data_IF_422166785541
#
_entry.id   IF_422166785541
#
_cell.length_a   1.000
_cell.length_b   1.000
_cell.length_c   1.000
_cell.angle_alpha   90.00
_cell.angle_beta   90.00
_cell.angle_gamma   90.00
#
_symmetry.space_group_name_H-M   'P 1'
#
loop_
_entity.id
_entity.type
_entity.pdbx_description
1 polymer ?
#
# COMPACT_ATOMS: atom_id res chain seq x y z
N UNK A 1 24.09 37.67 18.10
CA UNK A 1 22.89 37.80 17.87
C UNK A 1 22.44 37.33 16.47
N UNK A 2 23.34 36.44 16.16
CA UNK A 2 23.34 35.80 14.47
C UNK A 2 24.19 34.27 14.56
N UNK A 3 23.96 34.01 15.28
CA UNK A 3 24.49 32.24 15.53
C UNK A 3 23.70 30.73 15.96
N UNK A 4 22.74 30.94 16.07
CA UNK A 4 21.96 30.10 16.41
C UNK A 4 20.99 29.38 15.53
N UNK A 5 20.96 29.00 14.19
CA UNK A 5 20.19 28.59 13.71
C UNK A 5 20.48 27.52 12.94
N UNK A 6 21.99 26.57 12.99
CA UNK A 6 22.43 25.89 12.54
C UNK A 6 22.82 24.92 13.39
N UNK A 7 21.87 23.74 14.22
CA UNK A 7 21.98 22.45 14.75
C UNK A 7 20.53 22.02 15.16
N UNK A 8 19.93 21.65 14.04
CA UNK A 8 18.68 20.97 14.24
C UNK A 8 18.24 20.10 13.57
N UNK A 9 19.68 19.61 13.09
CA UNK A 9 19.69 18.79 11.67
C UNK A 9 20.27 17.56 12.37
N UNK A 10 19.92 16.92 13.07
CA UNK A 10 21.01 15.41 13.55
C UNK A 10 20.22 15.15 14.90
N UNK A 11 19.28 14.00 14.92
CA UNK A 11 18.80 12.69 14.70
C UNK A 11 17.79 12.19 14.18
N UNK A 12 17.23 12.36 13.02
CA UNK A 12 16.20 11.75 12.77
C UNK A 12 16.44 9.93 12.26
N UNK A 13 17.62 9.37 13.10
CA UNK A 13 17.80 8.03 12.53
C UNK A 13 16.15 6.89 12.42
N UNK A 14 15.06 7.14 11.99
CA UNK A 14 13.95 7.57 11.89
C UNK A 14 13.91 5.88 11.18
N UNK A 15 14.31 4.87 11.91
CA UNK A 15 13.71 3.29 11.56
C UNK A 15 12.68 3.06 11.90
N UNK A 16 11.53 2.67 11.47
CA UNK A 16 10.82 1.66 11.66
C UNK A 16 10.75 1.08 12.64
N UNK A 17 10.59 1.35 13.93
CA UNK A 17 10.60 1.02 15.30
C UNK A 17 10.67 -0.87 14.69
N UNK A 18 11.08 -2.05 15.31
CA UNK A 18 11.21 -3.14 15.27
C UNK A 18 9.92 -3.55 15.44
N UNK A 19 9.10 -3.14 16.02
CA UNK A 19 7.66 -4.03 16.26
C UNK A 19 6.87 -4.23 14.90
N UNK A 20 6.06 -5.41 14.65
CA UNK A 20 5.11 -5.33 14.38
C UNK A 20 3.64 -4.76 14.73
N UNK A 21 3.14 -4.42 13.35
CA UNK A 21 1.44 -4.23 13.98
C UNK A 21 0.29 -4.61 13.07
N UNK A 22 -0.76 -5.23 12.70
CA UNK A 22 -1.44 -6.05 12.58
C UNK A 22 -3.35 -4.85 12.69
N UNK A 23 -3.43 -4.41 11.62
CA UNK A 23 -4.72 -3.50 11.73
C UNK A 23 -5.74 -4.24 10.87
N UNK A 24 -6.88 -4.28 11.67
CA UNK A 24 -8.04 -5.31 10.58
C UNK A 24 -8.96 -3.89 10.28
N UNK A 25 -9.78 -3.98 9.51
CA UNK A 25 -11.00 -3.17 8.87
C UNK A 25 -12.10 -3.95 8.70
N UNK A 26 -13.17 -3.76 8.65
CA UNK A 26 -14.31 -3.72 8.29
C UNK A 26 -14.48 -2.85 6.95
N UNK A 27 -14.87 -3.94 5.37
CA UNK A 27 -15.21 -2.96 4.23
C UNK A 27 -17.04 -2.54 4.27
N UNK A 28 -17.20 -1.49 4.04
CA UNK A 28 -18.66 -1.07 3.84
C UNK A 28 -18.76 -0.40 2.07
N UNK A 29 -19.92 -1.28 1.44
CA UNK A 29 -20.27 -1.03 0.23
C UNK A 29 -21.46 0.05 -0.04
N UNK A 30 -21.71 1.22 -0.16
CA UNK A 30 -23.34 1.55 -0.59
C UNK A 30 -23.14 2.35 -2.01
N UNK A 31 -23.77 1.96 -3.02
CA UNK A 31 -23.94 2.49 -4.26
C UNK A 31 -25.32 1.41 -5.10
N UNK A 32 -25.21 1.27 -6.11
CA UNK A 32 -26.00 0.83 -7.05
C UNK A 32 -25.84 -0.65 -6.54
N UNK A 33 -25.44 -1.47 -6.65
CA UNK A 33 -25.79 -2.63 -6.14
C UNK A 33 -26.07 -3.12 -4.55
N UNK A 34 -26.18 -2.06 -3.74
CA UNK A 34 -26.92 -2.03 -2.44
C UNK A 34 -27.98 -1.39 -2.73
N UNK A 35 -28.51 -0.97 -3.52
CA UNK A 35 -29.71 -0.41 -3.25
C UNK A 35 -29.71 0.67 -2.64
N UNK A 36 -28.42 1.35 -2.61
CA UNK A 36 -27.89 2.91 -1.59
C UNK A 36 -28.14 2.14 -0.28
N UNK A 37 -28.00 1.39 0.09
CA UNK A 37 -27.86 0.76 1.34
C UNK A 37 -26.43 0.10 1.66
N UNK A 38 -25.95 0.68 2.84
CA UNK A 38 -24.75 0.44 3.68
C UNK A 38 -24.52 -1.07 3.69
N UNK A 39 -24.04 -2.32 3.04
CA UNK A 39 -23.89 -3.41 3.14
C UNK A 39 -21.98 -3.39 3.45
N UNK A 40 -22.07 -4.56 4.53
CA UNK A 40 -20.50 -5.38 4.72
C UNK A 40 -20.07 -5.98 3.41
N UNK A 41 -19.17 -5.61 3.07
CA UNK A 41 -18.72 -6.50 1.92
C UNK A 41 -17.69 -7.80 1.80
N UNK A 42 -16.33 -7.13 2.63
CA UNK A 42 -15.49 -7.48 3.04
C UNK A 42 -14.62 -7.32 4.51
N UNK A 43 -13.75 -8.15 4.41
CA UNK A 43 -12.66 -7.67 5.40
C UNK A 43 -11.25 -7.49 4.92
N UNK A 44 -10.54 -6.25 5.45
CA UNK A 44 -9.42 -5.88 5.41
C UNK A 44 -8.35 -6.19 6.57
N UNK A 45 -7.08 -6.80 6.21
CA UNK A 45 -5.83 -6.69 7.19
C UNK A 45 -4.96 -5.96 6.89
N UNK A 46 -4.39 -5.04 7.28
CA UNK A 46 -3.30 -4.35 7.24
C UNK A 46 -2.40 -5.30 8.09
N UNK A 47 -1.11 -5.42 8.03
CA UNK A 47 -0.23 -5.65 8.72
C UNK A 47 1.46 -5.23 8.42
N UNK A 48 2.14 -4.72 9.45
CA UNK A 48 3.62 -4.45 9.61
C UNK A 48 4.44 -5.65 10.20
N UNK A 49 5.12 -6.19 9.23
CA UNK A 49 5.74 -7.47 9.96
C UNK A 49 6.86 -7.22 10.63
N UNK A 50 6.53 -7.81 12.28
CA UNK A 50 8.13 -7.43 12.52
C UNK A 50 9.70 -7.89 12.41
N UNK A 51 11.06 -6.47 12.86
CA UNK A 51 11.83 -6.85 12.57
C UNK A 51 12.40 -5.74 10.96
N UNK A 52 13.94 -6.55 10.59
CA UNK A 52 14.44 -5.97 9.24
C UNK A 52 15.29 -7.18 8.78
N UNK A 53 14.43 -7.29 7.69
CA UNK A 53 15.00 -8.36 6.86
C UNK A 53 16.32 -8.32 5.68
N UNK A 54 17.90 -9.11 6.07
CA UNK A 54 18.71 -8.50 5.23
C UNK A 54 18.38 -9.46 3.70
N UNK A 55 18.37 -9.10 2.87
CA UNK A 55 18.16 -9.52 1.87
C UNK A 55 19.40 -9.33 0.57
N UNK A 56 20.26 -9.87 0.17
CA UNK A 56 21.96 -9.92 -0.43
C UNK A 56 22.36 -8.41 -0.33
N UNK A 57 22.31 -8.10 0.97
CA UNK A 57 22.62 -7.25 1.95
C UNK A 57 22.03 -5.76 1.78
N UNK A 58 21.10 -5.62 1.29
CA UNK A 58 19.90 -4.85 1.58
C UNK A 58 19.12 -4.82 2.79
N UNK A 59 18.84 -3.90 3.84
CA UNK A 59 18.03 -4.05 4.58
C UNK A 59 16.22 -3.68 3.97
N UNK A 60 15.34 -4.72 4.85
CA UNK A 60 14.07 -4.80 3.82
C UNK A 60 13.40 -4.93 5.24
N UNK A 61 12.01 -4.07 5.32
CA UNK A 61 11.01 -4.04 6.42
C UNK A 61 9.97 -4.70 5.05
N UNK A 62 9.19 -5.25 5.75
CA UNK A 62 7.60 -5.31 5.14
C UNK A 62 6.55 -5.65 5.62
N UNK A 63 5.65 -5.10 4.48
CA UNK A 63 3.92 -5.00 4.88
C UNK A 63 3.71 -5.98 4.25
N UNK A 64 2.01 -6.15 4.49
CA UNK A 64 1.41 -6.33 3.91
C UNK A 64 -0.16 -6.23 4.04
N UNK A 65 -0.69 -6.26 2.98
CA UNK A 65 -2.30 -5.65 2.79
C UNK A 65 -3.38 -7.37 2.44
N UNK A 66 -4.42 -7.66 3.28
CA UNK A 66 -5.20 -8.85 2.86
C UNK A 66 -6.31 -8.23 2.64
N UNK A 67 -6.96 -8.43 1.47
CA UNK A 67 -8.75 -8.39 1.28
C UNK A 67 -9.43 -9.41 1.22
N UNK A 68 -10.44 -9.91 1.58
CA UNK A 68 -11.12 -11.21 1.75
C UNK A 68 -12.83 -11.03 1.36
N UNK A 69 -13.52 -11.39 1.08
CA UNK A 69 -15.48 -12.01 0.99
C UNK A 69 -15.43 -13.00 2.10
N UNK A 70 -14.62 -13.63 1.98
CA UNK A 70 -14.18 -15.16 3.36
C UNK A 70 -15.63 -15.13 4.28
N UNK A 71 -15.35 -14.20 5.13
CA UNK A 71 -16.65 -13.94 6.09
C UNK A 71 -17.63 -13.58 6.21
N UNK A 72 -17.91 -13.60 5.35
CA UNK A 72 -19.23 -12.66 4.39
C UNK A 72 -20.15 -13.73 3.49
N UNK A 73 -20.93 -14.50 3.85
CA UNK A 73 -21.14 -15.84 3.27
C UNK A 73 -22.25 -15.46 1.70
N UNK A 74 -22.94 -14.10 2.27
CA UNK A 74 -23.73 -13.44 1.26
C UNK A 74 -23.03 -12.73 -0.37
N UNK A 75 -21.86 -12.29 0.26
CA UNK A 75 -20.37 -11.56 -1.10
C UNK A 75 -19.90 -13.15 -1.16
N UNK A 76 -19.41 -13.84 -0.58
CA UNK A 76 -18.58 -15.50 -0.95
C UNK A 76 -19.49 -15.91 -1.95
N UNK A 77 -20.80 -16.04 -1.95
CA UNK A 77 -21.60 -16.72 -2.65
C UNK A 77 -22.03 -16.12 -4.24
N UNK A 78 -21.54 -14.79 -4.33
CA UNK A 78 -22.03 -14.13 -5.49
C UNK A 78 -20.72 -13.60 -5.77
N UNK A 79 -19.48 -13.57 -5.40
CA UNK A 79 -18.31 -13.09 -5.53
C UNK A 79 -16.99 -13.00 -4.78
N UNK A 80 -16.56 -14.68 -4.65
CA UNK A 80 -15.48 -14.73 -4.03
C UNK A 80 -14.22 -13.91 -4.60
N UNK A 81 -13.54 -13.36 -3.37
CA UNK A 81 -12.61 -12.12 -3.82
C UNK A 81 -11.58 -12.62 -3.07
N UNK A 82 -10.40 -12.48 -2.78
CA UNK A 82 -9.01 -12.69 -2.04
C UNK A 82 -7.86 -11.73 -3.42
N UNK A 83 -7.55 -10.96 -2.28
CA UNK A 83 -6.31 -9.99 -2.60
C UNK A 83 -5.12 -9.85 -1.33
N UNK A 84 -3.92 -10.56 -1.95
CA UNK A 84 -2.93 -10.45 -1.05
C UNK A 84 -1.77 -9.45 -1.90
N UNK A 85 -1.33 -8.51 -1.28
CA UNK A 85 -0.50 -7.39 -1.64
C UNK A 85 0.74 -7.28 -0.36
N UNK A 86 2.19 -7.58 -1.07
CA UNK A 86 3.16 -7.42 -0.07
C UNK A 86 3.91 -6.82 -0.69
N UNK A 87 4.44 -6.19 0.34
CA UNK A 87 5.61 -4.81 0.23
C UNK A 87 6.65 -5.18 0.49
N UNK A 88 8.05 -5.02 0.31
CA UNK A 88 9.44 -4.81 0.81
C UNK A 88 10.33 -3.79 0.68
N UNK A 89 10.21 -3.20 1.24
CA UNK A 89 10.74 -1.82 1.38
C UNK A 89 11.99 -1.08 2.50
N UNK A 90 12.64 -0.33 2.11
CA UNK A 90 13.58 0.44 2.73
C UNK A 90 13.12 0.68 4.31
N UNK A 91 13.91 0.22 5.36
CA UNK A 91 13.53 0.99 6.54
C UNK A 91 13.30 2.37 6.94
N UNK A 92 14.05 3.15 6.26
CA UNK A 92 14.07 4.35 6.73
C UNK A 92 13.00 5.23 5.07
N UNK A 93 11.61 4.13 4.62
CA UNK A 93 10.40 4.52 3.96
C UNK A 93 11.24 4.91 2.31
N UNK A 94 12.25 5.10 2.04
CA UNK A 94 12.83 6.39 1.12
C UNK A 94 12.71 5.45 -0.48
N UNK A 95 12.84 4.25 -0.26
CA UNK A 95 11.87 3.34 -1.50
C UNK A 95 11.38 2.34 -0.95
N UNK A 96 10.58 1.54 -2.07
CA UNK A 96 9.86 0.08 -2.43
C UNK A 96 11.38 -0.71 -3.12
N UNK A 97 11.83 -1.90 -2.96
CA UNK A 97 12.39 -2.67 -3.52
C UNK A 97 11.38 -3.85 -3.98
N UNK A 98 10.59 -4.28 -3.28
CA UNK A 98 9.72 -5.42 -4.20
C UNK A 98 8.05 -5.80 -3.63
N UNK A 99 7.36 -5.98 -4.72
CA UNK A 99 5.96 -5.73 -4.65
C UNK A 99 5.25 -7.15 -5.03
N UNK A 100 4.81 -8.24 -4.09
CA UNK A 100 3.90 -9.39 -4.70
C UNK A 100 2.98 -8.92 -4.43
N UNK A 101 1.75 -9.27 -5.14
CA UNK A 101 0.80 -9.14 -5.74
C UNK A 101 -0.25 -10.36 -6.24
N UNK A 102 -1.08 -10.97 -5.36
CA UNK A 102 -2.04 -12.09 -5.56
C UNK A 102 -3.68 -11.93 -5.66
N UNK A 103 -4.14 -11.59 -6.94
CA UNK A 103 -5.66 -11.55 -6.90
C UNK A 103 -6.26 -12.82 -7.56
N UNK A 104 -7.38 -13.41 -6.45
CA UNK A 104 -7.87 -14.94 -7.01
C UNK A 104 -9.58 -14.21 -6.84
N UNK A 105 -10.52 -14.31 -7.94
CA UNK A 105 -11.40 -14.46 -8.22
C UNK A 105 -11.93 -15.50 -9.24
N UNK A 106 -12.81 -15.44 -10.10
CA UNK A 106 -12.54 -16.71 -11.17
C UNK A 106 -11.64 -16.50 -12.12
N UNK A 107 -10.71 -15.65 -12.40
CA UNK A 107 -9.11 -15.78 -12.41
C UNK A 107 -8.13 -15.11 -11.40
N UNK A 108 -7.36 -16.07 -11.51
CA UNK A 108 -5.94 -16.08 -10.91
C UNK A 108 -4.99 -15.33 -11.31
N UNK A 109 -4.60 -14.00 -10.54
CA UNK A 109 -3.39 -13.43 -11.11
C UNK A 109 -2.05 -13.14 -9.92
N UNK A 110 -0.95 -13.31 -9.85
CA UNK A 110 0.17 -13.31 -9.28
C UNK A 110 1.03 -12.04 -10.56
N UNK A 111 1.30 -11.47 -10.23
CA UNK A 111 2.08 -10.14 -10.31
C UNK A 111 3.27 -9.93 -9.61
N UNK A 112 4.42 -9.80 -9.95
CA UNK A 112 6.01 -9.30 -8.86
C UNK A 112 6.20 -7.64 -9.73
N UNK A 113 5.99 -6.82 -9.13
CA UNK A 113 7.02 -5.62 -9.24
C UNK A 113 8.52 -5.64 -8.76
N UNK A 114 9.61 -5.44 -9.48
CA UNK A 114 10.66 -4.93 -8.64
C UNK A 114 11.58 -3.85 -9.38
N UNK A 115 11.72 -2.80 -8.37
CA UNK A 115 11.93 -1.55 -8.59
C UNK A 115 13.37 -1.55 -8.28
N UNK A 116 13.86 -1.86 -9.13
CA UNK A 116 15.63 -1.93 -9.73
C UNK A 116 16.07 -0.51 -9.98
N UNK A 117 16.54 -0.18 -8.65
CA UNK A 117 17.47 1.08 -8.23
C UNK A 117 18.38 1.27 -9.15
N UNK A 118 18.91 0.86 -9.06
CA UNK A 118 20.62 1.06 -10.05
C UNK A 118 20.60 0.90 -11.08
N UNK A 119 19.36 0.90 -12.04
CA UNK A 119 18.68 0.59 -12.98
C UNK A 119 17.91 1.80 -13.33
N UNK A 120 17.34 2.41 -12.31
CA UNK A 120 16.36 3.42 -12.46
C UNK A 120 15.27 2.78 -13.03
N UNK A 121 14.69 1.72 -12.63
CA UNK A 121 13.68 0.64 -13.75
C UNK A 121 12.70 -0.18 -12.74
N UNK A 122 11.69 0.16 -12.89
CA UNK A 122 10.48 -1.11 -12.66
C UNK A 122 10.04 -2.26 -13.57
N UNK A 123 10.55 -3.24 -13.21
CA UNK A 123 10.31 -4.74 -14.09
C UNK A 123 9.16 -5.33 -13.34
N UNK A 124 8.26 -5.72 -14.09
CA UNK A 124 7.10 -6.26 -14.13
C UNK A 124 7.41 -7.71 -14.46
N UNK A 125 7.14 -8.51 -13.44
CA UNK A 125 6.13 -10.26 -13.70
C UNK A 125 5.27 -10.35 -13.55
N UNK A 126 4.48 -11.21 -14.12
CA UNK A 126 3.65 -11.80 -14.22
C UNK A 126 3.32 -13.28 -14.20
N UNK A 127 3.14 -14.08 -12.91
CA UNK A 127 2.79 -15.85 -13.23
C UNK A 127 2.40 -16.63 -14.28
N UNK A 128 3.06 -17.47 -15.29
CA UNK A 128 2.23 -18.46 -16.42
C UNK A 128 1.72 -19.35 -15.93
N UNK A 129 0.48 -19.87 -16.17
CA UNK A 129 0.18 -21.05 -15.81
C UNK A 129 1.17 -22.09 -16.54
N UNK A 130 1.65 -23.18 -16.20
CA UNK A 130 2.78 -23.97 -16.52
C UNK A 130 2.68 -24.90 -17.91
N UNK A 131 2.56 -24.17 -19.17
CA UNK A 131 2.52 -24.50 -20.00
C UNK A 131 4.03 -25.57 -20.41
N UNK A 132 3.56 -26.97 -20.96
CA UNK A 132 4.75 -27.61 -21.11
C UNK A 132 5.71 -27.31 -22.22
N UNK A 133 7.16 -26.81 -21.95
CA UNK A 133 8.23 -26.37 -23.05
C UNK A 133 8.07 -24.49 -23.09
N UNK A 134 7.66 -24.12 -22.26
CA UNK A 134 8.31 -22.47 -21.94
C UNK A 134 9.92 -22.87 -21.32
N UNK A 135 10.52 -21.85 -22.24
CA UNK A 135 12.06 -22.05 -21.66
C UNK A 135 12.12 -20.83 -20.27
N UNK A 136 12.79 -21.50 -19.53
CA UNK A 136 12.38 -21.18 -17.83
C UNK A 136 12.56 -19.28 -17.45
N UNK A 137 11.73 -19.06 -17.23
CA UNK A 137 11.22 -17.84 -17.15
C UNK A 137 11.94 -17.17 -15.45
N UNK A 138 12.76 -16.44 -15.89
CA UNK A 138 14.02 -16.36 -14.87
C UNK A 138 13.59 -15.17 -14.37
N UNK A 139 13.12 -15.46 -13.33
CA UNK A 139 12.95 -13.99 -11.92
C UNK A 139 14.21 -13.53 -11.82
N UNK A 140 15.24 -11.87 -11.40
CA UNK A 140 16.61 -11.70 -10.62
C UNK A 140 16.29 -13.32 -9.48
N UNK A 141 17.63 -13.19 -8.82
CA UNK A 141 18.35 -13.91 -7.83
C UNK A 141 17.70 -12.78 -6.56
N UNK A 142 17.80 -11.78 -6.81
CA UNK A 142 17.35 -10.90 -5.61
C UNK A 142 15.82 -11.08 -5.62
N UNK A 143 14.95 -10.54 -6.58
CA UNK A 143 13.56 -10.86 -6.34
C UNK A 143 13.00 -12.14 -6.07
N UNK A 144 13.88 -13.47 -6.10
CA UNK A 144 13.31 -14.61 -5.73
C UNK A 144 13.83 -14.96 -4.32
N UNK A 145 14.79 -14.21 -3.49
CA UNK A 145 15.42 -14.51 -2.21
C UNK A 145 14.74 -13.17 -1.50
N UNK A 146 13.84 -12.38 -1.67
CA UNK A 146 12.93 -10.98 -1.14
C UNK A 146 11.60 -12.35 -0.80
N UNK A 147 11.24 -12.80 -2.00
CA UNK A 147 9.70 -13.35 -2.23
C UNK A 147 10.04 -14.56 -1.59
N UNK A 148 11.13 -15.21 -1.09
CA UNK A 148 11.02 -16.74 -0.91
C UNK A 148 10.63 -17.92 -1.33
N UNK A 149 10.27 -17.32 -3.12
CA UNK A 149 10.00 -18.19 -3.91
C UNK A 149 10.48 -19.64 -3.90
N UNK A 150 9.84 -21.09 -4.26
CA UNK A 150 10.62 -22.27 -4.53
C UNK A 150 10.76 -21.76 -6.17
N UNK A 151 12.16 -22.80 -6.09
CA UNK A 151 12.64 -22.63 -7.64
C UNK A 151 11.79 -22.42 -8.99
N UNK A 152 10.48 -23.49 -8.86
CA UNK A 152 9.99 -24.18 -9.71
C UNK A 152 9.05 -22.95 -9.93
N UNK A 153 8.70 -21.93 -9.71
CA UNK A 153 7.53 -20.77 -10.01
C UNK A 153 8.00 -20.24 -11.19
N UNK A 154 7.24 -19.99 -12.69
CA UNK A 154 7.33 -20.00 -13.51
C UNK A 154 6.46 -18.03 -13.85
N UNK A 155 7.67 -17.41 -13.63
CA UNK A 155 7.57 -16.02 -14.08
C UNK A 155 8.06 -15.33 -15.36
N UNK A 156 7.00 -14.49 -16.25
CA UNK A 156 7.28 -13.89 -17.28
C UNK A 156 7.47 -12.44 -17.07
N UNK A 157 8.36 -11.99 -17.33
CA UNK A 157 8.55 -10.63 -17.37
C UNK A 157 7.34 -9.39 -18.41
N UNK A 158 6.46 -8.61 -18.31
CA UNK A 158 5.63 -8.47 -19.02
C UNK A 158 5.76 -6.53 -19.12
N UNK A 159 6.67 -6.32 -18.41
CA UNK A 159 7.20 -4.56 -18.93
C UNK A 159 8.44 -4.16 -18.09
N UNK A 160 8.95 -3.09 -18.31
CA UNK A 160 10.02 -2.70 -17.84
C UNK A 160 9.31 -0.79 -17.97
N UNK A 161 9.52 -0.18 -17.17
CA UNK A 161 9.17 1.11 -17.17
C UNK A 161 10.37 1.75 -16.31
N UNK A 162 10.69 3.26 -16.89
CA UNK A 162 11.66 4.05 -16.25
C UNK A 162 11.17 4.44 -15.25
N UNK A 163 11.86 4.83 -14.28
CA UNK A 163 11.79 6.01 -13.00
C UNK A 163 12.80 6.91 -13.31
N UNK A 164 12.46 8.29 -13.66
CA UNK A 164 12.85 9.47 -13.16
C UNK A 164 13.29 10.21 -12.03
N UNK A 165 12.52 9.43 -10.95
CA UNK A 165 13.52 9.78 -9.58
C UNK A 165 13.77 8.24 -8.96
N UNK A 166 14.58 8.33 -8.16
CA UNK A 166 15.43 7.36 -7.19
C UNK A 166 14.67 6.87 -6.05
N UNK A 167 13.79 7.50 -5.35
CA UNK A 167 12.69 7.36 -4.42
C UNK A 167 11.45 6.91 -4.35
N UNK A 168 11.53 5.69 -5.02
CA UNK A 168 9.38 6.09 -5.55
C UNK A 168 8.90 4.54 -4.52
N UNK A 169 7.90 4.78 -4.03
CA UNK A 169 7.08 3.98 -3.44
C UNK A 169 6.22 3.51 -4.23
N UNK A 170 5.80 1.97 -3.80
CA UNK A 170 4.57 1.82 -3.94
C UNK A 170 3.49 2.20 -2.92
N UNK A 171 1.83 2.18 -3.25
CA UNK A 171 1.04 2.30 -2.43
C UNK A 171 1.09 2.38 -1.05
N UNK A 172 1.22 1.05 -0.22
CA UNK A 172 1.64 0.67 1.11
C UNK A 172 2.42 0.93 1.44
N UNK A 173 3.59 1.01 1.01
CA UNK A 173 4.70 2.11 1.63
C UNK A 173 4.53 3.73 1.48
N UNK A 174 4.18 4.01 0.76
CA UNK A 174 3.67 5.36 0.61
C UNK A 174 2.25 5.62 1.67
N UNK A 175 1.67 5.25 2.03
CA UNK A 175 0.77 4.80 3.66
C UNK A 175 1.50 4.78 4.73
N UNK A 176 2.88 4.25 4.98
CA UNK A 176 3.48 4.22 5.66
C UNK A 176 4.56 5.14 5.95
N UNK A 177 5.22 6.01 5.07
CA UNK A 177 5.78 7.22 4.68
C UNK A 177 5.20 8.36 5.35
N UNK A 178 3.56 8.69 4.51
CA UNK A 178 2.87 9.59 5.57
C UNK A 178 2.72 9.38 6.98
N UNK A 179 2.16 8.20 7.63
CA UNK A 179 2.12 8.42 9.28
C UNK A 179 3.22 8.21 9.63
N UNK A 180 4.49 8.66 9.26
CA UNK A 180 5.59 9.01 9.80
C UNK A 180 6.55 10.73 9.43
N UNK A 181 5.34 11.40 8.51
CA UNK A 181 5.56 12.26 8.09
C UNK A 181 4.76 13.74 9.43
N UNK A 182 5.35 14.51 9.99
CA UNK A 182 4.80 15.93 10.29
C UNK A 182 3.21 15.78 9.79
N UNK A 183 2.01 16.18 10.48
CA UNK A 183 0.89 16.48 9.62
C UNK A 183 0.73 17.65 10.25
N UNK A 184 0.37 19.10 9.39
CA UNK A 184 -0.12 20.14 10.18
C UNK A 184 -1.41 20.62 8.82
N UNK A 185 -2.68 20.82 9.60
CA UNK A 185 -3.50 21.26 9.01
C UNK A 185 -3.38 22.30 7.62
N UNK A 186 -3.49 22.48 6.60
CA UNK A 186 -3.55 23.34 5.55
C UNK A 186 -1.73 22.83 4.82
N UNK A 187 -1.28 21.70 5.65
CA UNK A 187 -0.32 21.17 4.87
C UNK A 187 -0.73 20.36 3.20
N UNK A 188 0.73 19.87 2.84
CA UNK A 188 0.92 19.42 1.56
C UNK A 188 2.18 18.28 1.88
N UNK A 189 1.72 16.87 1.32
CA UNK A 189 3.10 15.76 1.09
C UNK A 189 2.88 15.94 -0.26
N UNK A 190 3.77 15.87 -0.86
CA UNK A 190 4.12 15.35 -2.41
C UNK A 190 5.32 13.93 -1.92
N UNK A 191 4.76 13.01 -2.83
CA UNK A 191 5.69 11.44 -2.74
C UNK A 191 5.50 11.05 -4.30
N UNK A 192 6.44 10.80 -4.58
CA UNK A 192 6.59 9.60 -5.97
C UNK A 192 6.50 8.28 -6.08
N UNK A 193 5.08 7.94 -6.21
CA UNK A 193 4.50 6.54 -6.19
C UNK A 193 4.25 6.22 -7.52
N UNK A 194 4.62 4.67 -7.91
CA UNK A 194 4.47 3.83 -9.24
C UNK A 194 3.85 2.49 -9.08
N UNK A 195 3.05 2.23 -9.66
CA UNK A 195 1.63 0.88 -9.77
C UNK A 195 3.07 0.12 -10.75
N UNK A 196 4.17 0.33 -11.00
CA UNK A 196 4.72 -0.50 -11.95
C UNK A 196 4.50 -0.65 -13.45
N UNK A 197 3.44 0.03 -13.61
CA UNK A 197 3.00 0.15 -14.93
C UNK A 197 3.24 2.14 -15.04
N UNK A 198 3.33 3.10 -14.50
CA UNK A 198 2.68 4.26 -15.17
C UNK A 198 3.76 5.28 -13.18
N UNK A 199 4.53 5.94 -13.23
CA UNK A 199 4.88 6.94 -12.30
C UNK A 199 3.56 7.64 -12.04
N UNK A 200 2.78 7.84 -10.96
CA UNK A 200 1.97 8.47 -10.65
C UNK A 200 1.57 9.63 -9.68
N UNK A 201 2.64 9.96 -9.35
CA UNK A 201 3.24 10.95 -8.33
C UNK A 201 1.62 11.08 -7.52
N UNK A 202 1.73 11.95 -5.85
CA UNK A 202 0.31 11.94 -4.94
C UNK A 202 0.91 12.94 -4.48
N UNK A 203 -0.19 13.75 -4.88
CA UNK A 203 -0.15 15.12 -3.51
C UNK A 203 -1.27 15.01 -2.59
N UNK A 204 -0.75 15.04 -1.44
CA UNK A 204 -1.22 14.48 0.05
C UNK A 204 -1.82 15.33 0.89
N UNK A 205 -3.13 16.40 0.27
CA UNK A 205 -3.46 17.22 1.45
C UNK A 205 -4.00 16.95 2.67
N UNK A 206 -3.22 17.54 3.58
CA UNK A 206 -3.95 17.67 5.00
C UNK A 206 -5.05 18.33 5.17
N UNK A 207 -6.37 18.17 5.25
CA UNK A 207 -7.65 18.51 4.93
C UNK A 207 -7.90 19.61 6.35
N UNK A 208 -8.03 18.60 7.53
CA UNK A 208 -8.82 18.76 8.69
C UNK A 208 -8.01 18.26 9.82
N UNK A 209 -8.69 18.75 11.14
CA UNK A 209 -8.83 17.99 12.35
C UNK A 209 -10.09 17.56 12.88
N UNK A 210 -10.29 16.51 12.90
CA UNK A 210 -11.59 15.66 13.24
C UNK A 210 -11.82 15.26 14.27
N UNK A 211 -13.24 15.03 15.14
CA UNK A 211 -13.14 13.40 16.07
C UNK A 211 -14.25 12.44 15.14
N UNK A 212 -13.61 11.51 15.28
CA UNK A 212 -14.37 10.31 14.82
C UNK A 212 -14.70 9.54 15.75
N UNK A 213 -15.97 8.51 16.18
CA UNK A 213 -16.40 8.19 16.77
C UNK A 213 -16.77 6.92 16.07
N UNK A 214 -16.03 5.71 16.48
CA UNK A 214 -15.55 4.77 16.30
C UNK A 214 -15.17 3.48 16.87
N UNK A 215 -16.02 2.59 17.28
CA UNK A 215 -16.92 1.63 18.45
C UNK A 215 -17.54 2.12 19.34
N UNK A 216 -18.12 3.27 19.12
CA UNK A 216 -18.48 4.85 20.78
C UNK A 216 -17.90 5.23 20.96
N UNK A 217 -16.37 5.08 20.72
CA UNK A 217 -15.17 6.12 21.53
C UNK A 217 -14.84 7.12 20.05
N UNK A 218 -14.30 8.29 21.13
CA UNK A 218 -14.08 9.48 20.33
C UNK A 218 -12.74 9.23 20.47
N UNK A 219 -12.27 9.63 18.61
CA UNK A 219 -10.92 9.54 18.45
C UNK A 219 -10.36 10.76 17.68
N UNK A 220 -10.15 11.65 17.98
CA UNK A 220 -9.33 12.74 17.74
C UNK A 220 -8.04 12.45 16.03
N UNK A 221 -8.23 12.67 15.01
CA UNK A 221 -7.86 12.37 13.84
C UNK A 221 -7.94 13.68 12.54
N UNK A 222 -6.64 13.45 12.01
CA UNK A 222 -6.08 14.22 10.92
C UNK A 222 -7.44 13.32 9.53
N UNK A 223 -7.79 14.31 8.72
CA UNK A 223 -8.16 13.64 7.70
C UNK A 223 -7.34 14.16 6.53
N UNK A 224 -7.05 13.53 5.50
CA UNK A 224 -5.76 13.61 4.46
C UNK A 224 -6.72 13.42 2.81
N UNK A 225 -6.33 14.12 2.19
CA UNK A 225 -7.02 13.39 0.57
C UNK A 225 -5.39 13.21 0.09
N UNK A 226 -5.54 11.79 -0.62
CA UNK A 226 -4.44 11.24 -1.36
C UNK A 226 -5.17 11.52 -2.79
N UNK A 227 -4.56 12.30 -3.67
CA UNK A 227 -4.77 12.75 -5.06
C UNK A 227 -3.56 12.75 -5.70
N UNK A 228 -3.68 11.56 -6.93
CA UNK A 228 -2.45 11.51 -7.86
C UNK A 228 -2.38 12.72 -8.60
N UNK A 229 -1.46 12.38 -8.66
CA UNK A 229 -0.50 13.76 -9.97
C UNK A 229 -0.75 13.64 -11.40
N UNK A 230 -0.82 12.28 -11.73
CA UNK A 230 -0.92 12.14 -12.87
C UNK A 230 -1.66 10.32 -12.50
N UNK A 231 -2.63 10.77 -13.54
CA UNK A 231 -4.20 9.49 -14.19
C UNK A 231 -3.43 8.30 -15.25
N UNK A 232 -2.63 7.19 -14.80
CA UNK A 232 -2.38 6.20 -16.11
C UNK A 232 -3.98 5.88 -16.62
N UNK A 233 -3.51 5.59 -18.08
CA UNK A 233 -4.22 5.17 -19.08
C UNK A 233 -5.36 3.98 -18.14
N UNK A 234 -6.61 4.66 -18.04
CA UNK A 234 -7.93 3.17 -17.69
C UNK A 234 -8.46 3.88 -16.13
N UNK A 235 -6.66 4.69 -15.07
CA UNK A 235 -6.88 4.89 -14.27
C UNK A 235 -8.22 6.07 -13.95
N UNK A 236 -9.14 6.27 -13.04
CA UNK A 236 -9.64 7.33 -13.37
C UNK A 236 -9.39 8.68 -12.30
N UNK A 237 -8.27 8.48 -11.84
CA UNK A 237 -7.74 9.60 -10.70
C UNK A 237 -8.64 9.31 -9.55
N UNK A 238 -9.47 9.12 -8.93
CA UNK A 238 -9.96 8.86 -7.81
C UNK A 238 -9.00 9.58 -6.52
N UNK A 239 -9.60 10.61 -5.90
CA UNK A 239 -8.83 10.87 -4.75
C UNK A 239 -9.50 9.97 -3.31
N UNK A 240 -8.45 9.58 -2.89
CA UNK A 240 -9.28 8.90 -1.21
C UNK A 240 -9.39 9.69 -0.80
N UNK A 241 -9.92 9.28 0.86
CA UNK A 241 -9.46 9.74 1.97
C UNK A 241 -8.98 9.15 3.48
N UNK A 242 -7.98 9.40 3.41
CA UNK A 242 -7.63 8.42 4.85
C UNK A 242 -7.96 9.10 6.24
N UNK A 243 -8.30 9.04 7.10
CA UNK A 243 -8.46 10.07 8.40
C UNK A 243 -6.89 8.89 9.60
N UNK A 244 -6.22 9.58 9.84
CA UNK A 244 -4.75 9.03 10.64
C UNK A 244 -4.97 9.57 12.32
N UNK A 245 -4.98 8.82 13.26
CA UNK A 245 -5.06 9.10 14.45
C UNK A 245 -4.47 10.13 14.82
N UNK A 246 -4.70 11.36 16.11
CA UNK A 246 -4.22 12.43 16.36
C UNK A 246 -2.66 11.69 17.34
N UNK A 247 -2.02 10.73 17.60
CA UNK A 247 -1.30 10.20 17.88
C UNK A 247 -0.02 10.12 17.47
N UNK A 248 1.18 9.49 18.18
CA UNK A 248 2.45 9.32 17.78
C UNK A 248 2.33 7.80 16.62
N UNK A 249 1.37 7.10 16.71
CA UNK A 249 1.15 5.81 15.86
C UNK A 249 0.88 5.84 14.68
N UNK A 250 0.06 7.10 14.45
CA UNK A 250 -0.94 8.02 13.13
C UNK A 250 -1.71 6.46 12.74
N UNK A 251 -2.26 6.03 13.30
CA UNK A 251 -3.33 4.60 12.51
C UNK A 251 -3.90 5.19 11.69
N UNK A 252 -4.14 4.28 10.86
CA UNK A 252 -5.32 4.41 9.64
C UNK A 252 -6.39 3.92 9.84
N UNK A 253 -7.75 5.26 10.99
CA UNK A 253 -8.66 4.63 11.01
C UNK A 253 -9.90 4.64 10.10
N UNK A 254 -9.78 5.32 9.44
CA UNK A 254 -10.80 5.24 8.12
C UNK A 254 -10.16 5.30 7.00
N UNK A 255 -10.49 4.36 5.86
CA UNK A 255 -10.55 5.27 4.88
C UNK A 255 -11.74 4.91 3.89
N UNK A 256 -11.95 6.31 2.84
CA UNK A 256 -13.27 6.35 2.28
C UNK A 256 -12.94 6.69 1.11
N UNK A 257 -13.60 5.97 -0.51
CA UNK A 257 -13.29 7.18 -1.68
C UNK A 257 -14.83 6.53 -2.26
N UNK A 258 -14.75 7.51 -3.38
CA UNK A 258 -16.10 7.15 -3.75
C UNK A 258 -15.66 7.49 -5.63
N UNK A 259 -16.37 6.71 -6.03
CA UNK A 259 -16.55 6.31 -7.31
C UNK A 259 -18.52 7.00 -7.84
N UNK A 260 -18.59 6.55 -9.37
CA UNK A 260 -19.28 6.30 -9.92
C UNK A 260 -20.37 5.46 -9.56
N UNK A 261 -20.07 3.93 -9.00
CA UNK A 261 -20.41 3.20 -8.63
C UNK A 261 -21.05 3.12 -7.29
N UNK A 262 -20.68 3.79 -6.32
CA UNK A 262 -20.43 4.07 -5.03
C UNK A 262 -19.63 4.71 -4.47
N UNK A 263 -19.73 4.35 -2.93
CA UNK A 263 -18.87 4.31 -1.85
C UNK A 263 -18.47 3.18 -1.12
N UNK A 264 -17.28 3.70 -0.73
CA UNK A 264 -16.17 2.40 -0.23
C UNK A 264 -16.00 3.04 1.29
N UNK A 265 -16.33 2.25 2.15
CA UNK A 265 -15.28 2.70 3.28
C UNK A 265 -14.97 2.02 3.97
N UNK A 266 -13.58 1.85 4.34
CA UNK A 266 -12.77 1.14 5.43
C UNK A 266 -13.09 1.09 7.00
N UNK A 267 -13.05 0.72 7.85
CA UNK A 267 -13.33 1.25 9.49
C UNK A 267 -12.73 0.07 9.86
N UNK A 268 -11.44 0.93 11.10
CA UNK A 268 -10.64 -0.18 11.63
C UNK A 268 -11.48 -0.52 12.64
N UNK A 269 -11.44 -1.91 12.79
CA UNK A 269 -12.27 -2.67 13.98
C UNK A 269 -11.40 -2.87 15.04
N UNK A 270 -9.71 -3.54 14.77
CA UNK A 270 -8.68 -4.14 15.64
C UNK A 270 -7.64 -3.56 15.06
N UNK A 271 -6.83 -3.27 15.97
CA UNK A 271 -5.34 -2.79 16.51
C UNK A 271 -4.74 -3.35 17.05
N UNK A 272 -3.72 -3.99 16.61
CA UNK A 272 -2.69 -4.61 17.56
C UNK A 272 -1.10 -4.59 17.35
#
# INVERSE_FOLDING_TARGET
MLLLQLQAVQSADGLLQAGGETLVYKVTYQGLLSAFLPVEIAQTTLRLHPGVETVAGEQLRHASLRVTTEPFPRMESFYPFRFDYHSWFDPRLSYTAVVDMRKRTSDSRHELLWFNRREGEVRRYRKEQQTEGADSLVLPDFVRQVIRLQQTAGFRERGVFRLTESNVLDRLTMLYAVRHRPLQTGGSIELAVSNGKDLLGYNIAIEAKEKLIIDGRPIAAFRLRFSPNFVSAGDRGYAVRVWLSDDERRLPIRFHSRNLGGVIELELTTAE
#
